data_IF_973780454011
#
_entry.id   IF_973780454011
#
_cell.length_a   1.000
_cell.length_b   1.000
_cell.length_c   1.000
_cell.angle_alpha   90.00
_cell.angle_beta   90.00
_cell.angle_gamma   90.00
#
_symmetry.space_group_name_H-M   'P 1'
#
loop_
_entity.id
_entity.type
_entity.pdbx_description
1 polymer ?
#
# COMPACT_ATOMS: atom_id res chain seq x y z
N UNK A 1 -14.88 6.50 -59.07
CA UNK A 1 -14.35 5.29 -58.81
C UNK A 1 -13.45 6.40 -57.54
N UNK A 2 -12.64 6.69 -57.63
CA UNK A 2 -11.84 7.70 -56.65
C UNK A 2 -12.74 8.11 -55.76
N UNK A 3 -13.76 8.24 -55.89
CA UNK A 3 -14.84 8.60 -54.27
C UNK A 3 -14.79 7.51 -53.29
N UNK A 4 -14.98 6.55 -54.23
CA UNK A 4 -15.06 5.17 -53.16
C UNK A 4 -14.23 4.82 -52.24
N UNK A 5 -12.92 4.61 -52.89
CA UNK A 5 -11.83 4.38 -52.45
C UNK A 5 -11.39 5.60 -51.57
N UNK A 6 -11.48 6.73 -51.51
CA UNK A 6 -11.26 7.64 -50.28
C UNK A 6 -12.17 7.55 -49.76
N UNK A 7 -13.61 7.41 -49.39
CA UNK A 7 -14.80 6.60 -48.42
C UNK A 7 -14.19 4.90 -47.89
N UNK A 8 -13.42 4.38 -48.37
CA UNK A 8 -13.02 3.27 -47.77
C UNK A 8 -12.20 3.19 -47.06
N UNK A 9 -11.00 4.16 -47.76
CA UNK A 9 -9.51 4.21 -46.46
C UNK A 9 -10.05 4.95 -45.50
N UNK A 10 -11.22 5.76 -45.37
CA UNK A 10 -11.53 6.75 -44.25
C UNK A 10 -12.10 6.22 -43.02
N UNK A 11 -13.04 4.41 -43.47
CA UNK A 11 -13.66 4.09 -42.82
C UNK A 11 -12.91 2.87 -42.60
N UNK A 12 -11.50 2.69 -42.72
CA UNK A 12 -10.43 1.52 -42.62
C UNK A 12 -9.75 2.50 -41.81
N UNK A 13 -9.50 3.62 -41.63
CA UNK A 13 -9.13 4.55 -40.63
C UNK A 13 -9.58 4.50 -39.38
N UNK A 14 -10.72 4.73 -39.19
CA UNK A 14 -11.50 4.90 -38.04
C UNK A 14 -11.84 3.44 -37.21
N UNK A 15 -11.38 2.36 -38.24
CA UNK A 15 -11.02 0.92 -37.50
C UNK A 15 -9.78 0.84 -36.48
N UNK A 16 -8.96 1.49 -36.89
CA UNK A 16 -7.88 1.63 -36.45
C UNK A 16 -7.68 2.55 -34.52
N UNK A 17 -8.54 3.55 -34.32
CA UNK A 17 -8.82 4.48 -33.19
C UNK A 17 -9.79 3.99 -32.46
N UNK A 18 -10.08 2.33 -32.60
CA UNK A 18 -10.94 1.94 -31.40
C UNK A 18 -9.83 0.72 -30.40
N UNK A 19 -8.85 0.92 -31.26
CA UNK A 19 -7.86 0.22 -30.09
C UNK A 19 -7.40 0.45 -28.61
N UNK A 20 -7.67 1.28 -28.30
CA UNK A 20 -7.87 1.60 -26.46
C UNK A 20 -7.96 0.82 -25.83
N UNK A 21 -6.99 -0.30 -25.97
CA UNK A 21 -7.52 -1.44 -24.44
C UNK A 21 -6.62 -0.90 -23.25
N UNK A 22 -7.48 -0.89 -22.20
CA UNK A 22 -7.26 -0.55 -21.04
C UNK A 22 -5.80 -0.62 -20.45
N UNK A 23 -5.06 0.40 -20.63
CA UNK A 23 -3.86 0.52 -20.50
C UNK A 23 -3.99 1.18 -18.80
N UNK A 24 -4.18 0.59 -17.49
CA UNK A 24 -4.18 0.92 -16.20
C UNK A 24 -2.94 1.92 -15.88
N UNK A 25 -3.19 3.00 -15.69
CA UNK A 25 -1.95 4.28 -15.75
C UNK A 25 -1.43 3.47 -14.30
N UNK A 26 -1.92 2.60 -13.28
CA UNK A 26 -1.57 2.37 -11.64
C UNK A 26 -0.82 1.52 -11.55
N UNK A 27 -0.14 0.76 -12.71
CA UNK A 27 0.88 -0.29 -12.74
C UNK A 27 0.66 -1.57 -11.79
N UNK A 28 -0.97 -1.55 -11.61
CA UNK A 28 -1.29 -2.76 -11.20
C UNK A 28 -1.47 -3.90 -11.94
N UNK A 29 -1.06 -5.10 -11.50
CA UNK A 29 -1.16 -6.58 -12.41
C UNK A 29 -2.22 -7.12 -11.84
N UNK A 30 -3.51 -6.77 -11.93
CA UNK A 30 -4.54 -7.76 -11.33
C UNK A 30 -4.96 -8.28 -12.17
N UNK A 31 -5.00 -10.07 -11.46
CA UNK A 31 -5.18 -11.20 -12.27
C UNK A 31 -7.01 -11.22 -12.59
N UNK A 32 -6.75 -11.94 -13.99
CA UNK A 32 -8.26 -11.77 -14.71
C UNK A 32 -9.36 -12.41 -13.54
N UNK A 33 -10.59 -11.68 -13.51
CA UNK A 33 -11.54 -12.14 -12.79
C UNK A 33 -11.60 -11.41 -11.15
N UNK A 34 -10.93 -10.83 -10.80
CA UNK A 34 -10.50 -10.24 -9.56
C UNK A 34 -11.41 -8.68 -9.76
N UNK A 35 -11.81 -9.00 -8.96
CA UNK A 35 -13.19 -7.91 -8.71
C UNK A 35 -13.33 -7.50 -7.11
N UNK A 36 -12.93 -7.87 -6.45
CA UNK A 36 -13.11 -7.58 -4.69
C UNK A 36 -11.62 -7.59 -4.19
N UNK A 37 -11.52 -7.17 -2.53
CA UNK A 37 -11.04 -7.26 -1.72
C UNK A 37 -11.62 -6.83 -0.71
N UNK A 38 -10.89 -7.78 0.61
CA UNK A 38 -10.93 -7.98 2.32
C UNK A 38 -10.21 -7.47 2.52
N UNK A 39 -9.92 -6.37 3.42
CA UNK A 39 -8.96 -6.08 4.48
C UNK A 39 -9.46 -6.20 6.30
N UNK A 40 -9.15 -7.26 6.74
CA UNK A 40 -9.46 -7.57 7.97
C UNK A 40 -8.66 -6.62 8.63
N UNK A 41 -9.17 -6.15 10.27
CA UNK A 41 -9.02 -5.17 10.90
C UNK A 41 -7.52 -6.38 11.63
N UNK A 42 -6.68 -5.11 11.16
CA UNK A 42 -4.81 -5.54 11.59
C UNK A 42 -5.15 -5.59 13.14
N UNK A 43 -3.97 -6.78 14.02
CA UNK A 43 -4.11 -6.77 15.20
C UNK A 43 -2.86 -6.26 15.84
N UNK A 44 -2.89 -5.08 17.56
CA UNK A 44 -2.05 -4.68 17.27
C UNK A 44 -1.60 -4.62 18.64
N UNK A 45 -0.42 -5.53 18.29
CA UNK A 45 0.80 -6.32 18.90
C UNK A 45 1.46 -5.86 19.13
N UNK A 46 2.05 -3.77 18.38
CA UNK A 46 3.41 -3.64 18.63
C UNK A 46 4.00 -3.35 20.70
N UNK A 47 3.07 -3.66 21.71
CA UNK A 47 3.37 -3.35 22.72
C UNK A 47 4.02 -4.55 23.52
N UNK A 48 4.16 -6.03 22.45
CA UNK A 48 4.62 -7.18 22.80
C UNK A 48 5.86 -7.51 23.46
N UNK A 49 6.65 -6.16 22.06
CA UNK A 49 8.22 -6.24 21.57
C UNK A 49 9.04 -5.65 22.94
N UNK A 50 10.08 -5.65 23.27
CA UNK A 50 10.83 -5.29 23.57
C UNK A 50 11.60 -3.91 23.35
N UNK A 51 11.00 -2.60 24.11
CA UNK A 51 11.64 -1.51 23.46
C UNK A 51 10.67 -0.86 22.40
N UNK A 52 9.51 -1.52 22.03
CA UNK A 52 8.34 -1.36 21.82
C UNK A 52 6.99 -0.76 22.64
N UNK A 53 6.14 -0.01 22.15
CA UNK A 53 5.59 0.50 22.73
C UNK A 53 3.76 0.71 22.38
N UNK A 54 2.95 0.16 22.81
CA UNK A 54 1.42 0.25 22.25
C UNK A 54 0.68 1.73 22.05
N UNK A 55 0.62 1.80 20.51
CA UNK A 55 -0.18 2.94 20.32
C UNK A 55 -1.25 2.60 19.96
N UNK A 56 -2.46 3.49 20.92
CA UNK A 56 -3.81 2.99 20.90
C UNK A 56 -4.52 3.63 19.49
N UNK A 57 -5.38 2.85 18.64
CA UNK A 57 -5.95 3.43 17.74
C UNK A 57 -5.09 2.64 16.45
N UNK A 58 -3.65 2.66 16.29
CA UNK A 58 -3.04 2.33 15.27
C UNK A 58 -3.28 1.29 14.29
N UNK A 59 -4.34 0.06 14.72
CA UNK A 59 -4.45 -1.02 14.16
C UNK A 59 -5.52 -0.73 13.20
N UNK A 60 -6.44 0.45 13.60
CA UNK A 60 -7.65 0.79 12.56
C UNK A 60 -6.69 2.13 11.92
N UNK A 61 -6.06 2.77 12.03
CA UNK A 61 -5.50 3.98 11.40
C UNK A 61 -5.03 3.24 10.10
N UNK A 62 -4.31 2.34 10.67
CA UNK A 62 -3.39 1.65 9.23
C UNK A 62 -3.97 0.29 8.62
N UNK A 63 -5.62 0.22 9.28
CA UNK A 63 -5.99 -0.80 8.19
C UNK A 63 -7.07 -0.10 7.52
N UNK A 64 -7.23 1.64 7.94
CA UNK A 64 -7.88 2.39 6.67
C UNK A 64 -7.01 2.68 5.81
N UNK A 65 -5.60 3.22 6.18
CA UNK A 65 -4.57 3.71 5.18
C UNK A 65 -4.60 2.75 3.84
N UNK A 66 -4.86 1.52 4.34
CA UNK A 66 -4.72 0.37 3.51
C UNK A 66 -5.74 -0.04 2.48
N UNK A 67 -7.36 0.15 2.78
CA UNK A 67 -8.23 -0.04 2.25
C UNK A 67 -7.95 1.44 1.33
N UNK A 68 -8.20 2.37 1.74
CA UNK A 68 -7.72 3.66 0.60
C UNK A 68 -7.22 3.86 -0.38
N UNK A 69 -5.74 3.17 -0.31
CA UNK A 69 -4.44 2.83 -1.58
C UNK A 69 -5.22 1.84 -1.85
N UNK A 70 -5.86 0.65 -1.53
CA UNK A 70 -6.42 -0.14 -2.58
C UNK A 70 -7.77 0.38 -3.82
N UNK A 71 -8.53 1.14 -2.78
CA UNK A 71 -9.23 1.68 -3.80
C UNK A 71 -9.26 2.74 -4.39
N UNK A 72 -7.86 3.65 -4.47
CA UNK A 72 -8.08 4.79 -5.07
C UNK A 72 -6.99 4.04 -5.79
N UNK A 73 -6.20 3.06 -5.80
CA UNK A 73 -5.13 2.79 -7.13
C UNK A 73 -5.76 1.31 -7.69
N UNK A 74 -6.75 0.85 -7.60
CA UNK A 74 -7.90 -0.16 -8.23
C UNK A 74 -9.24 -0.03 -8.65
N UNK A 75 -9.49 -0.44 -9.81
CA UNK A 75 -11.42 -0.77 -9.58
C UNK A 75 -11.68 -2.06 -8.72
N UNK A 76 -11.07 -2.73 -7.88
CA UNK A 76 -11.61 -3.38 -7.24
C UNK A 76 -12.56 -2.37 -6.06
N UNK A 77 -13.94 -3.36 -5.36
CA UNK A 77 -14.44 -2.98 -4.69
C UNK A 77 -14.64 -3.97 -2.96
N UNK A 78 -14.31 -2.99 -2.39
CA UNK A 78 -13.98 -3.12 -0.73
C UNK A 78 -15.53 -4.04 -0.17
N UNK A 79 -14.90 -5.29 -0.07
CA UNK A 79 -16.41 -6.40 0.92
C UNK A 79 -15.76 -6.59 1.86
N UNK A 80 -16.70 -6.81 2.96
CA UNK A 80 -16.34 -7.09 4.65
C UNK A 80 -16.22 -8.65 4.74
N UNK A 81 -16.10 -9.37 3.73
CA UNK A 81 -16.34 -10.71 3.34
C UNK A 81 -15.78 -11.51 2.24
N UNK A 82 -14.94 -13.03 2.40
CA UNK A 82 -14.98 -13.50 0.88
C UNK A 82 -14.84 -12.50 -0.18
N UNK A 83 -14.15 -11.68 -0.12
CA UNK A 83 -13.01 -10.90 -1.57
C UNK A 83 -12.08 -12.13 -1.96
N UNK A 84 -11.84 -11.61 -3.58
CA UNK A 84 -10.82 -12.13 -4.19
C UNK A 84 -9.68 -12.66 -3.51
N UNK A 85 -9.52 -10.87 -3.02
CA UNK A 85 -8.09 -10.67 -2.50
C UNK A 85 -8.31 -10.36 -0.24
N UNK A 86 -7.25 -11.05 0.04
CA UNK A 86 -7.23 -11.01 1.66
C UNK A 86 -6.45 -10.51 1.77
N UNK A 87 -6.14 -9.38 2.86
CA UNK A 87 -4.91 -8.84 3.72
C UNK A 87 -5.16 -9.05 5.19
N UNK A 88 -4.58 -9.59 5.96
CA UNK A 88 -4.87 -9.50 7.18
C UNK A 88 -3.35 -9.18 7.64
N UNK A 89 -3.64 -9.52 9.33
CA UNK A 89 -1.84 -9.23 9.44
C UNK A 89 -1.93 -9.09 11.20
N UNK A 90 -1.03 -8.16 11.49
CA UNK A 90 -0.52 -7.56 12.89
C UNK A 90 0.32 -6.53 12.50
N UNK A 91 0.06 -5.59 13.68
CA UNK A 91 1.31 -4.36 13.83
C UNK A 91 2.00 -4.80 14.93
N UNK A 92 3.99 -5.03 14.64
CA UNK A 92 4.45 -6.07 15.50
C UNK A 92 5.37 -4.89 16.33
N UNK A 93 5.54 -3.71 15.65
CA UNK A 93 6.46 -2.43 16.35
C UNK A 93 6.09 -1.32 15.87
N UNK A 94 5.86 -0.63 17.29
CA UNK A 94 6.31 1.08 17.08
C UNK A 94 6.93 1.41 18.52
N UNK A 95 8.29 1.94 17.44
CA UNK A 95 9.54 2.13 19.09
C UNK A 95 10.01 3.87 18.19
N UNK A 96 10.24 4.21 18.88
CA UNK A 96 11.21 5.09 19.02
C UNK A 96 12.38 5.03 19.75
N UNK A 97 13.86 5.59 18.94
CA UNK A 97 15.34 5.29 19.30
C UNK A 97 15.76 6.17 18.98
N UNK A 98 16.67 6.83 19.75
CA UNK A 98 17.27 7.73 19.65
C UNK A 98 18.51 7.13 18.79
N UNK A 99 19.21 8.48 17.43
CA UNK A 99 19.76 7.99 16.50
C UNK A 99 21.28 8.78 16.59
N UNK A 100 21.86 7.90 16.89
CA UNK A 100 23.32 8.30 16.96
C UNK A 100 23.81 9.50 16.11
N UNK A 101 24.32 11.00 15.79
CA UNK A 101 24.78 11.85 15.05
C UNK A 101 26.26 10.95 14.64
N UNK A 102 26.11 10.79 12.92
CA UNK A 102 27.11 10.26 12.25
C UNK A 102 27.76 11.82 11.82
N UNK A 103 29.12 11.59 11.52
CA UNK A 103 30.11 12.89 10.78
C UNK A 103 28.96 14.08 9.84
N UNK A 104 28.04 13.30 9.15
CA UNK A 104 26.92 14.25 8.59
C UNK A 104 25.88 14.69 9.41
N UNK A 105 25.17 14.12 10.27
CA UNK A 105 24.34 14.86 10.70
C UNK A 105 24.51 15.99 11.96
N UNK A 106 24.32 17.43 11.66
CA UNK A 106 24.72 18.07 12.90
C UNK A 106 23.93 18.39 14.07
N UNK A 107 22.70 17.39 14.15
CA UNK A 107 21.39 17.63 15.23
C UNK A 107 21.24 16.55 15.95
N UNK A 108 21.03 15.66 17.30
CA UNK A 108 20.36 14.54 17.20
C UNK A 108 19.22 14.49 16.53
N UNK A 109 18.74 13.22 16.66
CA UNK A 109 17.03 12.37 15.86
C UNK A 109 16.89 12.15 16.63
N UNK A 110 15.91 11.90 16.65
CA UNK A 110 15.07 10.28 16.85
C UNK A 110 14.15 9.46 15.84
N UNK A 111 14.38 8.32 15.69
CA UNK A 111 13.44 7.65 14.58
C UNK A 111 11.69 7.09 15.40
N UNK A 112 10.86 7.18 15.06
CA UNK A 112 9.87 6.47 15.02
C UNK A 112 9.87 5.51 13.83
N UNK A 113 9.82 3.84 14.20
CA UNK A 113 9.81 3.15 13.07
C UNK A 113 8.08 1.80 13.59
N UNK A 114 7.79 1.64 12.25
CA UNK A 114 6.50 1.05 12.50
C UNK A 114 6.81 -0.34 11.35
N UNK A 115 6.20 -1.36 12.15
CA UNK A 115 6.40 -2.66 11.00
C UNK A 115 5.22 -3.67 11.24
N UNK A 116 5.03 -4.00 10.26
CA UNK A 116 3.63 -4.82 10.24
C UNK A 116 4.31 -5.79 9.83
N UNK A 117 3.62 -7.39 9.94
CA UNK A 117 3.66 -8.50 9.32
C UNK A 117 2.13 -8.52 8.73
N UNK A 118 2.39 -8.88 7.24
CA UNK A 118 1.18 -9.12 6.24
C UNK A 118 1.21 -10.33 5.37
N UNK A 119 -0.45 -10.68 5.49
CA UNK A 119 -0.36 -12.11 5.15
C UNK A 119 -1.59 -11.61 3.80
N UNK A 120 -1.43 -11.85 3.30
CA UNK A 120 -1.88 -11.93 1.70
C UNK A 120 -2.52 -12.82 0.86
N UNK A 121 -3.54 -13.35 0.46
CA UNK A 121 -3.88 -14.42 -0.23
C UNK A 121 -4.53 -13.67 -1.12
N UNK A 122 -4.40 -14.56 -2.54
CA UNK A 122 -5.37 -14.49 -3.59
C UNK A 122 -6.01 -15.86 -3.97
N UNK A 123 -7.33 -15.61 -3.70
CA UNK A 123 -8.13 -16.89 -3.66
C UNK A 123 -8.16 -17.72 -5.36
N UNK A 124 -7.58 -16.29 -6.22
CA UNK A 124 -7.39 -17.09 -8.15
C UNK A 124 -6.73 -17.61 -8.24
N UNK A 125 -5.22 -17.21 -7.39
CA UNK A 125 -4.05 -17.31 -8.09
C UNK A 125 -2.73 -17.51 -6.72
N UNK A 126 -3.03 -19.02 -5.99
CA UNK A 126 -2.40 -19.07 -4.62
C UNK A 126 -1.02 -18.62 -4.65
N UNK A 127 -0.31 -19.14 -5.86
CA UNK A 127 0.61 -18.64 -6.41
C UNK A 127 1.40 -17.21 -5.73
N UNK A 128 -0.09 -16.25 -5.81
CA UNK A 128 0.77 -15.19 -5.74
C UNK A 128 0.77 -14.55 -3.92
N UNK A 129 0.03 -15.63 -3.14
CA UNK A 129 0.38 -15.55 -2.05
C UNK A 129 1.58 -15.39 -1.05
N UNK A 130 1.34 -14.13 0.14
CA UNK A 130 2.42 -14.50 0.66
C UNK A 130 2.30 -14.12 2.46
N UNK A 131 3.48 -14.17 2.62
CA UNK A 131 3.00 -14.00 4.35
C UNK A 131 4.56 -13.07 4.50
N UNK A 132 5.13 -11.54 4.73
CA UNK A 132 6.07 -11.08 4.91
C UNK A 132 5.89 -9.79 5.80
N UNK A 133 6.62 -9.28 5.96
CA UNK A 133 7.36 -7.77 7.13
C UNK A 133 7.17 -6.51 6.00
N UNK A 134 7.02 -5.47 6.67
CA UNK A 134 7.37 -4.82 6.05
C UNK A 134 7.28 -3.45 7.45
N UNK A 135 8.18 -3.02 6.92
CA UNK A 135 8.75 -1.89 7.71
C UNK A 135 8.97 -0.41 7.80
N UNK A 136 8.45 0.89 8.39
CA UNK A 136 9.04 1.97 7.82
C UNK A 136 9.89 2.81 9.00
N UNK A 137 10.35 4.04 8.31
CA UNK A 137 10.35 5.22 10.03
C UNK A 137 10.39 5.89 8.98
N UNK A 138 10.15 7.15 10.30
CA UNK A 138 10.20 8.73 10.46
C UNK A 138 11.45 9.22 11.33
N UNK A 139 12.29 9.79 10.72
CA UNK A 139 13.12 10.67 11.93
C UNK A 139 12.24 11.93 12.38
N UNK A 140 12.93 12.79 13.15
CA UNK A 140 12.68 13.71 13.70
C UNK A 140 13.47 14.44 14.68
N UNK A 141 13.43 15.84 14.94
CA UNK A 141 14.73 16.13 15.87
C UNK A 141 14.08 15.66 17.09
N UNK A 142 15.48 15.76 18.08
CA UNK A 142 15.63 14.87 19.39
C UNK A 142 14.95 15.86 20.28
N UNK A 143 14.42 17.38 19.99
CA UNK A 143 14.14 18.45 21.28
C UNK A 143 12.46 17.97 21.12
N UNK A 144 11.82 17.71 19.90
CA UNK A 144 10.75 17.81 19.82
C UNK A 144 10.09 16.49 20.60
N UNK A 145 8.92 16.66 20.92
CA UNK A 145 8.36 14.97 21.03
C UNK A 145 7.42 14.86 20.28
N UNK A 146 7.45 12.99 20.35
CA UNK A 146 6.84 12.21 19.47
C UNK A 146 5.15 13.03 19.11
N UNK A 147 4.69 13.17 20.33
CA UNK A 147 3.17 13.69 20.54
C UNK A 147 3.00 14.66 19.32
N UNK A 148 4.11 16.00 18.67
CA UNK A 148 3.95 16.74 18.28
C UNK A 148 4.33 16.88 16.56
N UNK A 149 4.80 15.37 16.30
CA UNK A 149 4.81 14.84 15.26
C UNK A 149 4.12 13.64 15.04
N UNK A 150 3.27 13.04 15.62
CA UNK A 150 2.42 11.97 15.65
C UNK A 150 1.88 11.58 14.33
N UNK A 151 1.29 12.75 14.32
CA UNK A 151 0.25 12.46 12.73
C UNK A 151 0.90 12.43 11.97
N UNK A 152 1.92 13.42 11.28
CA UNK A 152 2.95 13.72 10.32
C UNK A 152 3.68 12.30 9.72
N UNK A 153 4.17 11.57 11.16
CA UNK A 153 4.59 10.05 11.14
C UNK A 153 3.82 9.04 11.10
N UNK A 154 2.63 9.58 11.24
CA UNK A 154 2.24 8.63 10.93
C UNK A 154 1.68 8.32 9.60
N UNK A 155 0.85 9.47 9.15
CA UNK A 155 0.82 10.20 7.70
C UNK A 155 2.04 8.95 6.45
N UNK A 156 3.33 9.78 6.92
CA UNK A 156 4.30 9.56 5.83
C UNK A 156 4.44 7.98 6.02
N UNK A 157 4.58 7.78 7.13
CA UNK A 157 4.83 5.83 7.31
C UNK A 157 4.00 4.75 6.72
N UNK A 158 2.57 5.18 7.12
CA UNK A 158 1.56 4.51 6.32
C UNK A 158 1.44 5.09 5.10
N UNK A 159 1.70 5.96 4.38
CA UNK A 159 1.49 5.82 2.59
C UNK A 159 2.57 5.02 2.66
N UNK A 160 4.40 4.39 2.97
CA UNK A 160 5.08 4.41 2.39
C UNK A 160 4.69 2.63 2.77
N UNK A 161 4.57 2.16 3.74
CA UNK A 161 4.03 0.75 4.10
C UNK A 161 2.66 0.47 3.23
N UNK A 162 1.77 1.15 3.01
CA UNK A 162 0.79 0.63 2.36
C UNK A 162 1.18 0.60 0.92
N UNK A 163 1.90 1.63 0.22
CA UNK A 163 2.31 1.55 -1.07
C UNK A 163 3.16 -0.02 -0.92
N UNK A 164 3.80 0.33 0.16
CA UNK A 164 5.12 -1.49 -0.46
C UNK A 164 4.09 -2.31 -0.91
N UNK A 165 3.05 -2.66 0.01
CA UNK A 165 2.43 -3.64 0.24
C UNK A 165 1.50 -4.24 -0.75
N UNK A 166 1.43 -2.62 -1.15
CA UNK A 166 -0.12 -2.68 -3.07
C UNK A 166 1.39 -3.25 -3.79
N UNK A 167 2.42 -2.56 -3.57
CA UNK A 167 3.50 -2.87 -4.69
C UNK A 167 3.67 -4.78 -4.89
N UNK A 168 4.20 -5.24 -4.11
CA UNK A 168 4.21 -6.78 -3.37
C UNK A 168 2.73 -7.78 -3.83
N UNK A 169 1.84 -7.13 -4.04
CA UNK A 169 0.88 -7.93 -3.82
C UNK A 169 -0.17 -7.58 -5.05
N UNK A 170 -0.03 -6.70 -5.95
CA UNK A 170 -0.52 -5.81 -7.34
C UNK A 170 0.33 -5.45 -8.33
N UNK A 171 1.55 -5.33 -7.85
CA UNK A 171 2.72 -4.31 -8.75
C UNK A 171 3.63 -5.58 -9.01
N UNK A 172 3.29 -6.70 -10.66
CA UNK A 172 4.48 -7.14 -10.37
C UNK A 172 5.39 -6.53 -11.51
N UNK A 173 6.39 -6.59 -11.53
CA UNK A 173 8.06 -6.16 -12.31
C UNK A 173 8.45 -7.07 -12.68
#
# INVERSE_FOLDING_TARGET
MILSFKRFFFLLLILHLSSCGNYSFTGASIPEGTETFQVNLFENNSGNNVGSIFEPGLDRDFTIALQNILENQTNLQLVQTNGDLLYEGEIIEYRVSPMTATSNLNAAQNRLSISVNVNFTNFLKEDDNFQRRFSFYFDYPAEQQLISVKSEAHEIIFERLTQDIFNASLAKW
#
